data_IF_450908006789
#
_entry.id   IF_450908006789
#
_cell.length_a   1.000
_cell.length_b   1.000
_cell.length_c   1.000
_cell.angle_alpha   90.00
_cell.angle_beta   90.00
_cell.angle_gamma   90.00
#
_symmetry.space_group_name_H-M   'P 1'
#
loop_
_entity.id
_entity.type
_entity.pdbx_description
1 polymer ?
#
# COMPACT_ATOMS: atom_id res chain seq x y z
N UNK A 1 -14.79 12.56 13.19
CA UNK A 1 -13.80 12.19 13.89
C UNK A 1 -14.21 10.58 14.55
N UNK A 2 -15.45 10.12 15.14
CA UNK A 2 -15.63 8.53 15.48
C UNK A 2 -15.13 7.65 14.19
N UNK A 3 -15.16 7.90 13.32
CA UNK A 3 -15.13 6.97 11.96
C UNK A 3 -13.54 6.33 12.23
N UNK A 4 -12.54 7.08 11.76
CA UNK A 4 -11.23 7.51 12.17
C UNK A 4 -11.09 7.07 13.29
N UNK A 5 -11.40 6.92 14.24
CA UNK A 5 -11.22 6.58 15.56
C UNK A 5 -11.56 4.76 16.02
N UNK A 6 -12.48 4.72 15.06
CA UNK A 6 -13.21 3.32 15.15
C UNK A 6 -12.50 1.81 13.90
N UNK A 7 -12.09 2.58 12.98
CA UNK A 7 -11.20 2.00 12.08
C UNK A 7 -9.42 1.73 12.47
N UNK A 8 -8.73 3.14 13.49
CA UNK A 8 -7.31 3.25 14.45
C UNK A 8 -7.64 1.48 15.19
N UNK A 9 -9.08 1.86 15.58
CA UNK A 9 -9.22 0.63 16.89
C UNK A 9 -9.01 -0.44 16.07
N UNK A 10 -10.00 -0.67 14.99
CA UNK A 10 -10.09 -2.35 14.43
C UNK A 10 -8.77 -2.68 14.19
N UNK A 11 -7.90 -1.55 13.65
CA UNK A 11 -6.34 -1.69 13.16
C UNK A 11 -5.31 -2.19 14.30
N UNK A 12 -5.54 -1.67 15.59
CA UNK A 12 -5.09 -2.07 17.04
C UNK A 12 -5.15 -3.13 17.20
N UNK A 13 -6.34 -3.26 16.99
CA UNK A 13 -7.00 -5.25 17.88
C UNK A 13 -6.21 -6.37 16.94
N UNK A 14 -5.70 -5.82 15.58
CA UNK A 14 -5.53 -7.25 15.18
C UNK A 14 -4.13 -7.96 15.36
N UNK A 15 -4.09 -9.37 15.26
CA UNK A 15 -2.96 -10.16 15.45
C UNK A 15 -1.86 -9.02 15.01
N UNK A 16 -0.39 -8.92 15.27
CA UNK A 16 0.81 -8.72 14.40
C UNK A 16 1.20 -9.43 13.29
N UNK A 17 0.32 -11.08 13.00
CA UNK A 17 0.49 -11.94 12.14
C UNK A 17 -0.64 -11.56 10.92
N UNK A 18 -2.20 -11.05 11.37
CA UNK A 18 -3.20 -10.76 10.43
C UNK A 18 -2.80 -9.08 9.92
N UNK A 19 -2.01 -8.55 10.38
CA UNK A 19 -1.78 -7.24 9.93
C UNK A 19 -0.37 -7.38 9.01
N UNK A 20 0.19 -7.95 9.01
CA UNK A 20 1.20 -9.00 8.11
C UNK A 20 0.34 -9.59 7.01
N UNK A 21 -0.24 -10.28 7.20
CA UNK A 21 -1.19 -10.75 5.74
C UNK A 21 -1.88 -10.03 5.39
N UNK A 22 -2.39 -8.75 6.18
CA UNK A 22 -3.57 -7.97 5.10
C UNK A 22 -2.47 -6.62 4.35
N UNK A 23 -1.01 -6.89 5.08
CA UNK A 23 -0.18 -5.84 3.94
C UNK A 23 0.46 -6.70 2.69
N UNK A 24 0.96 -7.76 3.53
CA UNK A 24 1.19 -8.53 2.12
C UNK A 24 -0.07 -9.08 1.37
N UNK A 25 -1.28 -9.08 1.29
CA UNK A 25 -2.37 -9.61 -0.07
C UNK A 25 -2.35 -8.08 -0.56
N UNK A 26 -2.28 -6.79 -0.22
CA UNK A 26 -2.41 -5.41 -0.23
C UNK A 26 -1.05 -4.94 -1.53
N UNK A 27 -0.26 -5.65 -1.33
CA UNK A 27 0.89 -6.10 -2.00
C UNK A 27 0.96 -6.28 -3.19
N UNK A 28 0.37 -8.04 -2.92
CA UNK A 28 -0.01 -8.77 -4.23
C UNK A 28 -0.93 -7.72 -5.19
N UNK A 29 -2.07 -7.34 -4.62
CA UNK A 29 -2.89 -7.23 -5.51
C UNK A 29 -2.38 -5.39 -6.59
N UNK A 30 -1.25 -4.82 -5.60
CA UNK A 30 -0.68 -3.61 -6.50
C UNK A 30 0.33 -4.36 -7.33
N UNK A 31 1.07 -4.96 -7.38
CA UNK A 31 1.99 -6.22 -8.09
C UNK A 31 1.54 -6.69 -9.56
N UNK A 32 0.19 -7.30 -9.42
CA UNK A 32 -0.62 -7.56 -10.03
C UNK A 32 -1.03 -6.67 -10.96
N UNK A 33 -1.58 -5.52 -10.27
CA UNK A 33 -2.31 -4.31 -11.09
C UNK A 33 -0.84 -3.72 -11.87
N UNK A 34 0.29 -3.80 -11.47
CA UNK A 34 1.16 -3.22 -12.28
C UNK A 34 1.73 -3.65 -13.43
N UNK A 35 1.61 -5.59 -13.10
CA UNK A 35 1.80 -5.89 -14.73
C UNK A 35 0.66 -6.22 -15.63
N UNK A 36 -0.38 -6.23 -14.56
CA UNK A 36 -1.86 -6.57 -15.70
C UNK A 36 -1.84 -4.83 -16.54
N UNK A 37 -1.98 -4.68 -17.36
CA UNK A 37 -2.89 -3.11 -18.13
C UNK A 37 -4.55 -2.89 -18.03
N UNK A 38 -4.96 -4.40 -18.37
CA UNK A 38 -5.99 -4.45 -18.67
C UNK A 38 -7.10 -4.85 -17.45
N UNK A 39 -8.42 -3.89 -17.02
CA UNK A 39 -8.92 -3.89 -15.97
C UNK A 39 -9.68 -5.30 -15.57
N UNK A 40 -10.01 -6.08 -16.90
CA UNK A 40 -11.36 -6.90 -16.52
C UNK A 40 -10.49 -8.39 -16.41
N UNK A 41 -9.21 -8.25 -17.06
CA UNK A 41 -8.37 -9.61 -16.68
C UNK A 41 -7.54 -9.19 -15.57
N UNK A 42 -7.21 -8.16 -14.77
CA UNK A 42 -6.99 -7.65 -13.29
C UNK A 42 -7.93 -8.14 -12.41
N UNK A 43 -9.45 -8.10 -12.34
CA UNK A 43 -10.29 -8.52 -11.83
C UNK A 43 -10.10 -9.99 -11.41
N UNK A 44 -10.27 -10.61 -12.58
CA UNK A 44 -10.24 -12.19 -12.34
C UNK A 44 -8.89 -12.78 -11.71
N UNK A 45 -7.76 -12.24 -11.96
CA UNK A 45 -6.45 -12.48 -11.39
C UNK A 45 -6.48 -12.05 -9.77
N UNK A 46 -7.32 -10.89 -9.31
CA UNK A 46 -7.49 -10.43 -8.34
C UNK A 46 -8.57 -11.35 -7.60
N UNK A 47 -9.61 -11.98 -8.15
CA UNK A 47 -10.46 -12.63 -7.76
C UNK A 47 -9.79 -14.07 -7.29
N UNK A 48 -9.04 -14.50 -8.25
CA UNK A 48 -8.30 -15.76 -7.96
C UNK A 48 -7.36 -15.55 -7.09
N UNK A 49 -6.39 -14.71 -6.12
CA UNK A 49 -6.00 -14.52 -5.44
C UNK A 49 -6.50 -14.21 -4.29
N UNK A 50 -7.90 -13.97 -4.04
CA UNK A 50 -8.68 -13.35 -3.08
C UNK A 50 -9.17 -15.15 -2.77
N UNK A 51 -9.49 -15.93 -3.66
CA UNK A 51 -9.91 -17.63 -2.91
C UNK A 51 -8.85 -18.29 -2.79
N UNK A 52 -7.88 -17.84 -3.37
CA UNK A 52 -6.38 -18.53 -2.59
C UNK A 52 -6.04 -18.37 -1.18
N UNK A 53 -6.27 -16.79 -0.66
CA UNK A 53 -6.05 -16.54 0.62
C UNK A 53 -7.26 -17.28 1.41
N UNK A 54 -8.61 -17.57 0.67
CA UNK A 54 -9.52 -17.86 1.54
C UNK A 54 -9.45 -19.08 1.88
N UNK A 55 -9.02 -20.18 1.15
CA UNK A 55 -9.10 -21.24 0.93
C UNK A 55 -8.21 -21.81 2.15
N UNK A 56 -7.09 -20.98 2.67
CA UNK A 56 -5.70 -21.24 3.73
C UNK A 56 -6.22 -20.04 4.61
N UNK A 57 -7.57 -20.17 5.23
CA UNK A 57 -7.74 -19.14 6.30
C UNK A 57 -7.99 -20.14 7.28
N UNK A 58 -8.15 -21.21 7.59
CA UNK A 58 -8.06 -21.57 8.55
C UNK A 58 -7.36 -22.73 9.01
N UNK A 59 -5.65 -22.22 8.81
CA UNK A 59 -4.52 -23.27 8.90
C UNK A 59 -3.86 -22.98 10.02
N UNK A 60 -3.46 -24.21 10.78
CA UNK A 60 -2.34 -23.96 11.75
C UNK A 60 -1.40 -22.81 11.77
N UNK A 61 -1.06 -22.15 12.98
CA UNK A 61 0.07 -21.20 12.85
C UNK A 61 1.44 -21.40 12.18
N UNK A 62 1.51 -22.79 12.27
CA UNK A 62 3.43 -23.12 12.17
C UNK A 62 3.46 -23.28 9.86
N UNK A 63 1.69 -23.58 9.53
CA UNK A 63 1.68 -23.62 8.37
C UNK A 63 1.47 -21.96 7.82
N UNK A 64 0.37 -21.38 8.82
CA UNK A 64 0.48 -19.80 8.02
C UNK A 64 1.56 -19.27 7.69
N UNK A 65 2.72 -19.57 9.20
CA UNK A 65 3.83 -18.81 9.17
C UNK A 65 4.68 -19.29 7.70
N UNK A 66 4.62 -20.23 7.01
CA UNK A 66 5.48 -20.84 5.89
C UNK A 66 4.82 -20.31 4.71
N UNK A 67 4.11 -20.30 4.81
CA UNK A 67 2.70 -19.88 3.36
C UNK A 67 2.81 -18.05 3.45
N UNK A 68 3.08 -17.70 4.34
CA UNK A 68 3.25 -16.08 4.47
C UNK A 68 4.83 -15.88 3.93
N UNK A 69 5.65 -16.41 4.31
CA UNK A 69 6.92 -16.70 3.69
C UNK A 69 7.32 -16.79 2.59
N UNK A 70 6.84 -18.15 2.26
CA UNK A 70 6.85 -18.46 0.66
C UNK A 70 5.70 -17.85 -0.34
N UNK A 71 5.05 -16.70 0.18
CA UNK A 71 4.19 -15.73 -0.89
C UNK A 71 5.47 -14.67 -0.79
N UNK A 72 5.95 -13.97 0.36
CA UNK A 72 6.58 -12.83 0.70
C UNK A 72 7.97 -13.20 -0.57
N UNK A 73 8.59 -14.59 -0.10
CA UNK A 73 9.59 -14.84 -1.78
C UNK A 73 8.76 -14.78 -2.87
N UNK A 74 7.84 -15.05 -3.50
CA UNK A 74 7.36 -14.79 -4.48
C UNK A 74 7.63 -13.65 -5.02
N UNK A 75 6.35 -12.65 -3.84
CA UNK A 75 6.17 -11.98 -4.22
C UNK A 75 7.88 -10.32 -4.74
N UNK A 76 8.89 -10.80 -4.19
CA UNK A 76 9.95 -10.26 -4.49
C UNK A 76 10.62 -10.88 -5.88
N UNK A 77 11.02 -11.94 -5.57
CA UNK A 77 10.93 -12.11 -7.09
C UNK A 77 10.32 -11.82 -8.43
N UNK A 78 9.09 -11.78 -8.26
CA UNK A 78 7.96 -11.61 -9.56
C UNK A 78 7.64 -10.16 -9.47
N UNK A 79 8.57 -8.89 -8.34
CA UNK A 79 8.41 -7.76 -8.01
C UNK A 79 8.46 -6.87 -9.51
N UNK A 80 7.73 -6.28 -9.77
CA UNK A 80 7.46 -5.32 -10.92
C UNK A 80 8.58 -3.90 -11.47
N UNK A 81 9.30 -4.17 -11.89
CA UNK A 81 10.85 -3.28 -12.28
C UNK A 81 10.49 -1.60 -11.91
N UNK A 82 9.35 -1.49 -12.80
CA UNK A 82 8.46 0.07 -12.39
C UNK A 82 6.90 0.25 -12.35
N UNK A 83 6.74 0.20 -10.95
CA UNK A 83 4.93 -0.30 -10.20
C UNK A 83 4.16 1.41 -10.51
N UNK A 84 3.16 0.80 -10.40
CA UNK A 84 2.46 1.90 -10.64
C UNK A 84 1.80 2.60 -9.04
N UNK A 85 2.73 3.95 -9.45
CA UNK A 85 2.47 4.64 -8.02
C UNK A 85 1.46 6.32 -8.00
N UNK A 86 0.75 6.34 -6.99
CA UNK A 86 0.36 7.47 -7.18
C UNK A 86 1.09 8.74 -7.58
N UNK A 87 0.33 9.76 -8.19
CA UNK A 87 0.97 10.86 -8.34
C UNK A 87 1.35 11.49 -7.28
N UNK A 88 0.76 11.82 -6.77
CA UNK A 88 1.28 12.83 -5.10
C UNK A 88 1.66 11.74 -4.26
N UNK A 89 1.96 10.51 -4.33
CA UNK A 89 2.49 9.82 -3.23
C UNK A 89 4.20 9.54 -3.30
N UNK A 90 4.83 9.61 -2.27
CA UNK A 90 6.59 9.54 -2.22
C UNK A 90 6.35 8.39 -3.48
N UNK A 91 7.38 8.85 -4.38
CA UNK A 91 7.72 8.20 -5.66
C UNK A 91 6.96 8.75 -7.23
N UNK A 92 5.64 9.38 -6.50
CA UNK A 92 4.79 9.59 -8.09
C UNK A 92 5.57 10.94 -8.56
N UNK A 93 4.90 11.33 -10.11
CA UNK A 93 5.36 11.76 -10.75
C UNK A 93 5.31 13.28 -10.43
N UNK A 94 4.20 13.79 -9.60
CA UNK A 94 3.79 15.03 -9.23
C UNK A 94 4.03 15.02 -7.23
N UNK A 95 4.79 14.42 -6.79
CA UNK A 95 5.11 14.26 -5.16
C UNK A 95 6.00 15.67 -5.70
N UNK A 96 5.60 16.62 -3.74
CA UNK A 96 6.25 17.58 -3.41
C UNK A 96 6.27 18.71 -4.68
N UNK A 97 5.82 18.79 -6.39
CA UNK A 97 5.56 19.40 -7.05
C UNK A 97 5.27 20.82 -6.81
N UNK A 98 4.61 21.11 -5.91
CA UNK A 98 3.86 22.13 -5.06
C UNK A 98 3.25 22.36 -3.51
N UNK A 99 4.64 21.93 -3.19
CA UNK A 99 5.34 22.05 -1.90
C UNK A 99 4.65 23.32 -0.88
N UNK A 100 4.06 23.39 -0.12
CA UNK A 100 4.05 24.91 0.82
C UNK A 100 5.01 25.61 1.25
N UNK A 101 5.54 26.38 1.31
CA UNK A 101 6.75 27.13 2.20
C UNK A 101 6.49 26.51 3.38
N UNK A 102 7.50 26.45 4.28
CA UNK A 102 7.80 26.20 5.97
C UNK A 102 7.14 27.09 6.69
N UNK A 103 6.19 27.68 7.26
CA UNK A 103 5.37 28.27 7.76
C UNK A 103 6.81 29.55 8.73
N UNK A 104 7.90 28.85 9.39
CA UNK A 104 8.49 29.55 9.76
C UNK A 104 9.73 30.86 8.67
N UNK A 105 9.28 30.52 7.21
CA UNK A 105 9.84 31.32 6.24
C UNK A 105 10.07 32.55 6.34
N UNK A 106 9.73 33.65 7.08
CA UNK A 106 9.66 35.13 7.18
C UNK A 106 9.92 35.47 5.98
N UNK A 107 9.71 35.96 5.19
CA UNK A 107 10.14 36.94 3.68
C UNK A 107 10.65 38.00 3.91
N UNK A 108 12.13 37.93 3.72
CA UNK A 108 13.20 39.11 3.95
C UNK A 108 12.57 40.54 3.97
N UNK A 109 13.03 41.65 4.96
CA UNK A 109 12.13 43.06 4.78
C UNK A 109 12.19 43.42 2.92
N UNK A 110 13.08 43.33 2.27
CA UNK A 110 13.29 43.70 1.05
C UNK A 110 12.04 43.15 0.06
N UNK A 111 11.24 42.11 0.11
CA UNK A 111 10.25 41.79 -0.85
C UNK A 111 9.04 42.40 -0.35
N UNK A 112 8.82 42.70 0.64
CA UNK A 112 7.65 43.71 1.46
C UNK A 112 7.45 44.83 0.63
N UNK A 113 8.44 45.80 0.69
CA UNK A 113 8.47 47.22 -0.51
C UNK A 113 8.09 47.11 -1.53
N UNK A 114 8.06 46.11 -2.92
CA UNK A 114 7.15 46.15 -3.79
C UNK A 114 6.02 45.71 -4.24
N UNK A 115 5.21 45.91 -2.78
CA UNK A 115 4.22 45.44 -2.89
C UNK A 115 2.88 47.02 -2.52
#
# INVERSE_FOLDING_TARGET
KFFILLMVYHVVRQSPHALRVCKLYRRILKEQQSWVGDRLLWNEIALNTRNAFKAQKNVSSKKAEFLVKDAEEQLEYWRHPNPIINPHAPGGVCYQRNAPPPYDMTMPEAFVEWR
#
